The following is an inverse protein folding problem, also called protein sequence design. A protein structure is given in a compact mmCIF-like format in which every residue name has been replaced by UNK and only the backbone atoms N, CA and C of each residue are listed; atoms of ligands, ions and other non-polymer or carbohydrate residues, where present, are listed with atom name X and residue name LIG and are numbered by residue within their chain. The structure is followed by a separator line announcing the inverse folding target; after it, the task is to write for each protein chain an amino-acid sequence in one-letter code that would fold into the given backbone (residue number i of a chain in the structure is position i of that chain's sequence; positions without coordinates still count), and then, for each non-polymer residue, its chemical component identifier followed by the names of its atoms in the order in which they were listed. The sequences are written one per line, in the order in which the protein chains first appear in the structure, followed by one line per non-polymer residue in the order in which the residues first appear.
data_IF_054533120873
#
_entry.id   IF_054533120873
#
_cell.length_a   1.000
_cell.length_b   1.000
_cell.length_c   1.000
_cell.angle_alpha   90.00
_cell.angle_beta   90.00
_cell.angle_gamma   90.00
#
_symmetry.space_group_name_H-M   'P 1'
#
loop_
_entity.id
_entity.type
_entity.pdbx_description
1 polymer ?
#
# COMPACT_ATOMS: atom_id res chain seq x y z
N UNK A 1 17.17 -5.48 -15.01
CA UNK A 1 16.19 -4.74 -14.96
C UNK A 1 15.20 -4.72 -13.86
N UNK A 2 14.73 -6.13 -13.30
CA UNK A 2 14.12 -6.59 -12.54
C UNK A 2 14.34 -5.93 -11.08
N UNK A 3 15.52 -6.17 -10.65
CA UNK A 3 15.44 -5.16 -9.32
C UNK A 3 15.65 -3.16 -9.38
N UNK A 4 15.69 -2.96 -10.21
CA UNK A 4 15.40 -1.05 -10.66
C UNK A 4 13.95 -0.89 -11.27
N UNK A 5 13.13 -2.00 -11.40
CA UNK A 5 11.55 -1.66 -11.41
C UNK A 5 11.21 -2.15 -10.41
N UNK A 6 11.62 -3.24 -9.53
CA UNK A 6 10.83 -3.04 -8.25
C UNK A 6 11.42 -2.03 -7.15
N UNK A 7 12.56 -1.69 -7.78
CA UNK A 7 13.35 -0.43 -6.46
C UNK A 7 11.71 0.73 -6.55
N UNK A 8 11.80 0.65 -8.04
CA UNK A 8 10.99 2.18 -8.32
C UNK A 8 9.20 1.92 -7.48
N UNK A 9 8.95 1.04 -7.67
CA UNK A 9 7.54 0.39 -7.58
C UNK A 9 7.74 -0.19 -6.04
N UNK A 10 8.05 0.06 -5.02
CA UNK A 10 8.28 0.08 -3.49
C UNK A 10 8.59 1.02 -2.88
N UNK A 11 8.65 2.22 -3.32
CA UNK A 11 8.44 3.20 -2.45
C UNK A 11 7.29 3.45 -1.62
N UNK A 12 5.96 3.17 -2.30
CA UNK A 12 4.80 3.50 -1.83
C UNK A 12 4.19 2.53 -0.49
N UNK A 13 5.03 1.32 -1.28
CA UNK A 13 5.39 0.22 -0.16
C UNK A 13 5.62 0.53 1.36
N UNK A 14 6.75 1.35 1.02
CA UNK A 14 7.41 1.37 2.35
C UNK A 14 7.05 2.55 2.91
N UNK A 15 6.08 3.49 2.55
CA UNK A 15 5.27 4.45 3.13
C UNK A 15 3.72 3.86 4.04
N UNK A 16 3.51 2.45 3.23
CA UNK A 16 2.38 1.90 3.78
C UNK A 16 2.96 1.54 5.25
N UNK A 17 3.66 0.20 4.97
CA UNK A 17 4.76 -0.04 6.03
C UNK A 17 5.18 1.03 6.87
N UNK A 18 5.59 2.14 7.21
CA UNK A 18 5.97 3.17 7.81
C UNK A 18 4.76 3.59 8.40
N UNK A 19 3.74 4.06 7.55
CA UNK A 19 2.11 4.71 8.54
C UNK A 19 1.57 3.48 9.77
N UNK A 20 1.68 2.00 8.99
CA UNK A 20 1.04 1.03 10.03
C UNK A 20 1.82 0.65 11.31
N UNK A 21 3.35 0.74 11.02
CA UNK A 21 3.97 0.69 11.91
C UNK A 21 4.26 1.88 13.39
N UNK A 22 3.70 2.92 12.88
CA UNK A 22 4.15 4.53 13.09
C UNK A 22 3.72 4.16 14.73
N UNK A 23 2.77 3.70 15.27
CA UNK A 23 1.97 3.32 16.26
C UNK A 23 2.36 2.68 17.11
N UNK A 24 3.48 1.88 16.83
CA UNK A 24 4.18 1.11 17.44
C UNK A 24 5.61 1.48 18.09
N UNK A 25 6.07 1.00 19.33
CA UNK A 25 7.17 1.38 19.64
C UNK A 25 7.86 0.29 20.00
N UNK A 26 9.76 0.17 19.97
CA UNK A 26 10.84 -0.23 20.40
C UNK A 26 10.77 -1.69 19.85
N UNK A 27 10.36 -2.74 20.39
CA UNK A 27 10.56 -4.23 19.63
C UNK A 27 9.31 -4.33 18.69
N UNK A 28 7.97 -3.96 18.98
CA UNK A 28 6.77 -4.45 18.58
C UNK A 28 7.37 -3.87 17.11
N UNK A 29 7.28 -2.47 16.96
CA UNK A 29 7.27 -1.32 15.66
C UNK A 29 8.46 -1.99 14.55
N UNK A 30 9.95 -2.87 15.27
CA UNK A 30 10.68 -3.49 14.51
C UNK A 30 9.95 -4.44 13.99
N UNK A 31 9.33 -5.49 14.77
CA UNK A 31 8.67 -6.91 14.21
C UNK A 31 7.57 -6.78 12.73
N UNK A 32 7.02 -5.89 13.46
CA UNK A 32 5.40 -5.53 12.63
C UNK A 32 6.69 -5.22 11.44
N UNK A 33 7.77 -3.93 10.93
CA UNK A 33 8.28 -3.53 9.92
C UNK A 33 9.17 -4.73 9.22
N UNK A 34 9.75 -5.79 9.30
CA UNK A 34 10.51 -6.92 9.34
C UNK A 34 9.45 -7.76 8.92
N UNK A 35 8.35 -8.36 9.19
CA UNK A 35 7.17 -9.72 9.22
C UNK A 35 6.91 -8.77 7.95
N UNK A 36 6.08 -7.61 8.55
CA UNK A 36 5.27 -7.10 7.37
C UNK A 36 6.13 -7.09 6.24
N UNK A 37 7.06 -6.66 6.19
CA UNK A 37 7.78 -6.72 4.62
C UNK A 37 8.03 -7.81 4.07
N UNK A 38 8.32 -8.99 4.70
CA UNK A 38 8.46 -10.28 4.68
C UNK A 38 7.77 -10.74 3.85
N UNK A 39 6.15 -11.08 4.89
CA UNK A 39 5.27 -11.74 4.31
C UNK A 39 4.62 -10.85 3.03
N UNK A 40 4.82 -9.30 2.95
CA UNK A 40 4.39 -9.03 1.65
C UNK A 40 4.94 -9.53 0.73
N UNK A 41 6.84 -9.60 0.62
CA UNK A 41 7.84 -10.18 -0.57
C UNK A 41 6.60 -11.23 -0.67
N UNK A 42 6.45 -12.17 0.49
CA UNK A 42 6.40 -13.86 0.06
C UNK A 42 5.12 -13.86 -0.56
N UNK A 43 4.13 -12.79 -0.24
CA UNK A 43 2.70 -12.76 -0.87
C UNK A 43 2.85 -12.17 -2.29
N UNK A 44 4.09 -11.37 -3.12
CA UNK A 44 4.22 -10.89 -4.24
C UNK A 44 4.75 -12.13 -5.00
N UNK A 45 5.44 -12.94 -4.46
CA UNK A 45 5.86 -14.39 -4.77
C UNK A 45 4.47 -15.45 -5.45
N UNK A 46 3.60 -15.46 -4.25
CA UNK A 46 2.28 -16.37 -4.66
C UNK A 46 1.83 -15.81 -5.99
N UNK A 47 1.48 -14.29 -5.66
CA UNK A 47 0.84 -13.60 -7.00
C UNK A 47 1.59 -13.51 -8.26
N UNK A 48 2.93 -13.88 -8.35
CA UNK A 48 3.65 -14.38 -9.74
C UNK A 48 3.37 -14.89 -10.35
N UNK A 49 3.19 -16.30 -9.73
CA UNK A 49 2.74 -17.61 -9.85
C UNK A 49 1.25 -17.17 -10.72
N UNK A 50 -0.21 -16.22 -10.12
CA UNK A 50 -1.31 -16.83 -10.84
C UNK A 50 -1.99 -15.25 -10.77
N UNK A 51 -0.97 -14.13 -11.15
CA UNK A 51 -1.05 -12.78 -11.41
C UNK A 51 -1.99 -12.71 -12.82
N UNK A 52 -1.68 -13.81 -14.03
CA UNK A 52 -2.48 -13.84 -15.10
C UNK A 52 -4.18 -14.22 -14.93
N UNK A 53 -4.64 -15.12 -13.77
CA UNK A 53 -5.64 -15.35 -13.62
C UNK A 53 -6.08 -14.19 -12.85
N UNK A 54 -5.54 -14.07 -11.88
CA UNK A 54 -6.26 -12.52 -11.00
C UNK A 54 -6.64 -11.28 -11.65
N UNK A 55 -5.44 -10.52 -12.62
CA UNK A 55 -6.41 -9.67 -13.21
C UNK A 55 -7.44 -10.27 -14.76
N UNK A 56 -7.73 -11.17 -14.78
CA UNK A 56 -9.41 -11.96 -15.17
C UNK A 56 -10.14 -11.58 -14.22
N UNK A 57 -10.32 -11.42 -12.85
CA UNK A 57 -11.16 -11.31 -11.82
C UNK A 57 -12.24 -10.19 -11.97
N UNK A 58 -12.45 -10.23 -12.08
CA UNK A 58 -14.30 -8.75 -12.31
C UNK A 58 -13.90 -8.05 -10.69
N UNK A 59 -14.09 -6.80 -10.51
CA UNK A 59 -14.04 -5.83 -9.29
C UNK A 59 -12.86 -6.31 -8.19
N UNK A 60 -11.69 -7.36 -8.72
CA UNK A 60 -10.97 -7.56 -7.60
C UNK A 60 -10.18 -6.48 -7.64
N UNK A 61 -10.12 -5.49 -8.32
CA UNK A 61 -9.06 -4.29 -8.06
C UNK A 61 -10.26 -2.57 -7.57
N UNK A 62 -11.49 -2.94 -8.01
CA UNK A 62 -12.47 -2.15 -6.90
C UNK A 62 -12.24 -2.59 -5.86
N UNK A 63 -12.48 -3.84 -5.38
CA UNK A 63 -12.48 -4.36 -4.36
C UNK A 63 -11.18 -3.98 -3.20
N UNK A 64 -10.25 -3.60 -3.81
CA UNK A 64 -8.63 -3.56 -3.87
C UNK A 64 -8.62 -1.98 -3.73
N UNK A 65 -8.89 -1.34 -4.16
CA UNK A 65 -9.03 -0.08 -3.85
C UNK A 65 -9.83 0.81 -2.52
N UNK A 66 -11.20 0.15 -2.80
CA UNK A 66 -12.01 0.52 -1.71
C UNK A 66 -11.09 0.06 -0.51
N UNK A 67 -10.66 -1.23 -0.39
CA UNK A 67 -9.87 -1.71 0.87
C UNK A 67 -8.71 -0.81 1.07
N UNK A 68 -7.90 -0.04 0.43
CA UNK A 68 -6.93 0.99 0.43
C UNK A 68 -7.86 2.22 1.08
N UNK A 69 -9.06 2.79 0.52
CA UNK A 69 -9.72 3.75 1.26
C UNK A 69 -10.24 3.15 2.46
N UNK A 70 -10.26 2.30 2.93
CA UNK A 70 -10.33 1.64 4.76
C UNK A 70 -9.09 2.14 5.00
N UNK A 71 -8.37 1.29 4.87
CA UNK A 71 -6.86 1.47 5.11
C UNK A 71 -6.25 3.06 5.18
N UNK A 72 -6.67 3.55 4.69
CA UNK A 72 -6.23 5.42 4.61
C UNK A 72 -7.11 5.54 6.11
N UNK A 73 -8.22 5.74 5.90
CA UNK A 73 -9.19 6.40 7.18
C UNK A 73 -8.33 5.18 8.50
N UNK A 74 -8.05 4.07 8.50
CA UNK A 74 -8.06 3.64 9.84
C UNK A 74 -6.64 4.49 10.19
N UNK A 75 -5.47 4.24 9.63
CA UNK A 75 -4.54 5.13 9.80
C UNK A 75 -4.00 6.21 10.50
N UNK A 76 -5.26 7.54 9.76
CA UNK A 76 -5.32 8.35 9.91
C UNK A 76 -5.76 8.66 11.55
N UNK A 77 -6.99 7.52 11.46
CA UNK A 77 -8.04 7.71 13.10
C UNK A 77 -6.98 6.95 14.30
N UNK A 78 -5.91 6.25 14.06
CA UNK A 78 -5.10 5.49 14.90
C UNK A 78 -4.13 6.75 15.92
N UNK A 79 -4.20 8.10 14.94
CA UNK A 79 -3.44 8.85 16.04
C UNK A 79 -4.35 9.22 17.24
N UNK A 80 -5.59 9.41 17.13
CA UNK A 80 -6.78 10.24 17.30
C UNK A 80 -6.99 9.82 19.14
N UNK A 81 -6.44 8.50 19.16
CA UNK A 81 -6.78 7.33 20.42
C UNK A 81 -6.15 8.08 21.45
N UNK A 82 -5.50 8.62 21.92
CA UNK A 82 -4.55 9.47 22.94
C UNK A 82 -5.07 9.57 23.93
N UNK A 83 -6.53 9.42 24.05
CA UNK A 83 -7.36 10.09 24.95
C UNK A 83 -7.85 9.14 26.17
N UNK A 84 -7.93 7.79 25.92
CA UNK A 84 -8.41 6.64 26.65
C UNK A 84 -7.54 5.61 26.78
N UNK A 85 -7.01 4.98 27.93
CA UNK A 85 -6.45 4.36 27.76
C UNK A 85 -6.81 2.88 27.57
N UNK A 86 -7.31 2.90 26.10
CA UNK A 86 -7.72 1.34 25.70
C UNK A 86 -5.89 0.92 25.67
N UNK A 87 -6.09 -0.66 26.28
CA UNK A 87 -4.66 -1.37 25.67
C UNK A 87 -4.18 -1.27 24.70
N UNK A 88 -2.60 -0.93 25.20
CA UNK A 88 -1.98 -0.93 23.66
C UNK A 88 -2.14 -1.60 22.38
N UNK A 89 -2.78 -1.51 21.80
CA UNK A 89 -4.14 -1.81 21.01
C UNK A 89 -3.54 -1.75 19.47
N UNK A 90 -2.74 -1.62 19.15
CA UNK A 90 -2.31 -1.62 17.91
C UNK A 90 -1.39 -2.66 17.95
N UNK A 91 -1.48 -4.29 17.87
CA UNK A 91 -0.22 -5.47 18.35
C UNK A 91 0.70 -5.18 17.04
N UNK A 92 1.64 -6.02 16.84
CA UNK A 92 2.51 -5.99 16.04
C UNK A 92 2.33 -6.71 14.59
N UNK A 93 0.98 -7.73 15.33
CA UNK A 93 0.09 -8.44 14.44
C UNK A 93 -0.72 -7.74 13.84
N UNK A 94 -1.80 -6.51 14.11
CA UNK A 94 -2.46 -5.91 13.50
C UNK A 94 -1.48 -5.18 12.27
N UNK A 95 -0.39 -4.62 12.67
CA UNK A 95 0.17 -3.87 11.85
C UNK A 95 1.05 -5.08 10.93
N UNK A 96 1.15 -5.98 10.92
CA UNK A 96 1.50 -6.77 9.98
C UNK A 96 0.88 -7.24 9.00
N UNK A 97 -0.63 -7.43 9.80
CA UNK A 97 -1.81 -7.66 8.57
C UNK A 97 -1.97 -6.63 7.89
N UNK A 98 -2.03 -5.01 7.71
CA UNK A 98 -2.85 -4.23 7.33
C UNK A 98 -1.36 -4.29 6.27
N UNK A 99 0.11 -4.21 6.63
CA UNK A 99 1.19 -4.08 5.73
C UNK A 99 0.92 -5.28 4.90
N UNK A 100 0.28 -6.47 4.98
CA UNK A 100 0.53 -7.34 4.00
C UNK A 100 -0.78 -7.26 3.10
N UNK A 101 -1.82 -7.09 3.62
CA UNK A 101 -3.35 -6.59 2.87
C UNK A 101 -2.64 -5.24 1.96
N UNK A 102 -2.67 -4.42 2.63
CA UNK A 102 -2.21 -3.55 1.22
C UNK A 102 -1.43 -3.62 0.41
N UNK A 103 -0.24 -4.30 1.17
CA UNK A 103 0.93 -4.92 -0.03
C UNK A 103 0.20 -5.67 -1.21
N UNK A 104 -0.67 -6.62 -0.85
CA UNK A 104 -1.46 -7.45 -1.93
C UNK A 104 -2.46 -7.03 -2.59
N UNK A 105 -2.74 -5.97 -2.35
CA UNK A 105 -3.83 -4.75 -3.09
C UNK A 105 -2.83 -4.47 -4.09
N UNK A 106 -1.63 -3.69 -3.45
CA UNK A 106 -0.86 -2.29 -4.42
C UNK A 106 -0.02 -3.28 -5.35
N UNK A 107 0.03 -5.21 -5.28
CA UNK A 107 0.94 -5.45 -5.93
C UNK A 107 0.65 -6.60 -7.27
N UNK A 108 -0.87 -6.06 -6.81
CA UNK A 108 -1.45 -6.33 -8.19
C UNK A 108 -1.43 -6.14 -9.60
N UNK A 109 -1.25 -4.90 -9.41
CA UNK A 109 -0.36 -4.05 -11.24
C UNK A 109 0.90 -4.21 -11.56
N UNK A 110 1.65 -4.70 -9.60
CA UNK A 110 3.14 -4.14 -9.83
C UNK A 110 3.65 -5.29 -9.96
N UNK A 111 3.00 -6.49 -9.55
CA UNK A 111 3.52 -7.48 -9.94
C UNK A 111 3.57 -8.26 -11.59
N UNK A 112 2.65 -7.73 -12.78
CA UNK A 112 2.73 -7.98 -13.99
C UNK A 112 3.79 -7.20 -14.37
N UNK A 113 4.25 -6.06 -14.16
CA UNK A 113 5.79 -5.33 -14.44
C UNK A 113 6.64 -6.15 -13.81
N UNK A 114 6.90 -6.84 -13.10
CA UNK A 114 8.08 -7.51 -12.43
C UNK A 114 7.94 -8.93 -13.03
N UNK A 115 6.71 -9.62 -13.47
CA UNK A 115 6.84 -10.64 -13.94
C UNK A 115 7.63 -10.43 -15.54
N UNK A 116 7.12 -9.25 -15.99
CA UNK A 116 7.60 -8.50 -17.56
C UNK A 116 8.59 -9.10 -17.61
N UNK A 117 9.59 -7.89 -16.39
CA UNK A 117 11.07 -7.87 -16.00
C UNK A 117 11.92 -8.86 -15.96
N UNK A 118 11.04 -10.30 -15.49
CA UNK A 118 12.36 -11.63 -15.45
C UNK A 118 11.84 -12.21 -16.22
N UNK A 119 11.14 -11.74 -17.54
CA UNK A 119 11.09 -12.72 -18.81
C UNK A 119 12.87 -12.50 -19.74
N UNK A 120 13.17 -14.11 -19.94
CA UNK A 120 14.12 -14.67 -20.40
C UNK A 120 13.62 -15.57 -21.76
N UNK A 121 13.72 -14.69 -22.80
CA UNK A 121 13.90 -16.22 -24.16
C UNK A 121 12.18 -16.34 -24.33
N UNK A 122 11.39 -15.09 -23.58
CA UNK A 122 9.74 -15.61 -23.28
C UNK A 122 9.40 -16.15 -21.87
N UNK A 123 10.31 -16.54 -21.67
CA UNK A 123 9.82 -17.61 -20.15
C UNK A 123 9.74 -16.44 -19.36
N UNK A 124 9.12 -17.06 -18.02
CA UNK A 124 9.68 -16.44 -16.65
C UNK A 124 10.19 -17.08 -15.98
N UNK A 125 11.59 -16.10 -15.48
CA UNK A 125 12.31 -17.03 -14.73
C UNK A 125 12.08 -16.45 -13.41
N UNK A 126 12.05 -17.38 -12.88
CA UNK A 126 11.17 -17.33 -11.31
C UNK A 126 12.04 -17.30 -10.59
N UNK A 127 13.60 -17.85 -10.66
CA UNK A 127 14.53 -17.71 -10.17
C UNK A 127 14.87 -15.95 -10.04
N UNK A 128 15.14 -15.47 -11.08
CA UNK A 128 15.30 -13.88 -11.37
C UNK A 128 14.73 -12.91 -10.48
N UNK A 129 12.98 -13.13 -10.61
CA UNK A 129 12.04 -13.16 -10.04
C UNK A 129 12.38 -13.05 -8.65
N UNK A 130 12.61 -14.10 -7.88
CA UNK A 130 12.11 -14.62 -6.62
C UNK A 130 13.82 -13.67 -5.38
N UNK A 131 14.76 -13.68 -6.29
CA UNK A 131 16.27 -13.02 -5.93
C UNK A 131 16.17 -11.44 -6.12
N UNK A 132 15.40 -10.77 -6.78
CA UNK A 132 14.98 -9.75 -7.17
C UNK A 132 13.68 -8.82 -6.07
N UNK A 133 12.82 -9.32 -6.40
CA UNK A 133 12.28 -9.63 -4.59
C UNK A 133 12.78 -9.85 -3.60
N UNK A 134 13.31 -11.03 -3.01
CA UNK A 134 14.32 -11.10 -1.96
C UNK A 134 15.38 -9.56 -1.45
N UNK A 135 15.87 -9.44 -2.95
CA UNK A 135 16.92 -8.18 -2.43
C UNK A 135 16.28 -6.57 -2.19
N UNK A 136 14.53 -6.70 -2.65
CA UNK A 136 14.19 -5.36 -1.93
C UNK A 136 13.81 -5.68 -0.56
N UNK A 137 13.72 -6.18 0.27
CA UNK A 137 13.34 -6.62 2.06
C UNK A 137 14.14 -6.13 2.25
N UNK A 138 15.45 -5.83 2.40
CA UNK A 138 16.42 -4.76 3.42
C UNK A 138 16.07 -3.41 2.81
N UNK A 139 16.15 -2.99 1.95
CA UNK A 139 15.86 -1.72 1.40
C UNK A 139 14.41 -0.92 1.56
N UNK A 140 13.64 -1.68 1.83
CA UNK A 140 11.91 -1.78 2.12
C UNK A 140 12.30 -1.72 3.75
N UNK A 141 12.51 -2.18 4.21
CA UNK A 141 12.55 -2.30 6.06
C UNK A 141 13.77 -0.86 6.35
N UNK A 142 14.22 -0.70 5.41
CA UNK A 142 15.87 0.19 5.72
C UNK A 142 14.49 1.70 5.56
N UNK A 143 14.20 1.92 4.47
CA UNK A 143 13.27 3.10 3.91
C UNK A 143 11.90 3.39 4.93
N UNK A 144 10.94 1.79 5.64
CA UNK A 144 9.85 1.63 6.09
C UNK A 144 10.72 2.63 7.77
N UNK A 145 11.58 2.22 7.89
CA UNK A 145 11.80 2.55 9.23
C UNK A 145 13.05 4.03 9.15
N UNK A 146 13.21 4.26 8.03
CA UNK A 146 13.61 5.60 7.95
C UNK A 146 12.65 6.66 7.65
N UNK A 147 11.22 6.34 7.16
CA UNK A 147 9.92 7.11 6.84
C UNK A 147 9.29 6.87 7.97
N UNK A 148 9.23 6.07 9.04
CA UNK A 148 9.04 6.02 10.61
C UNK A 148 8.89 7.16 11.07
N UNK A 149 10.07 7.89 11.56
CA UNK A 149 11.02 8.26 11.76
C UNK A 149 10.79 10.26 11.45
N UNK A 150 10.59 9.87 9.56
CA UNK A 150 9.77 11.34 9.64
C UNK A 150 8.66 11.64 10.10
N UNK A 151 7.72 10.43 9.45
CA UNK A 151 6.43 10.72 10.38
C UNK A 151 6.88 11.20 11.77
N UNK A 152 6.97 10.48 12.56
CA UNK A 152 7.36 10.81 14.07
C UNK A 152 7.57 12.23 14.20
N UNK A 153 8.48 12.62 13.13
CA UNK A 153 8.29 14.03 13.55
C UNK A 153 7.75 15.43 12.44
N UNK A 154 7.02 14.85 11.63
CA UNK A 154 6.35 15.34 11.02
C UNK A 154 4.98 14.74 10.83
N UNK A 155 4.10 14.98 11.32
CA UNK A 155 2.95 13.84 11.50
C UNK A 155 2.14 14.28 10.21
N UNK A 156 2.50 15.67 10.05
CA UNK A 156 1.26 15.62 8.33
C UNK A 156 1.24 14.92 7.02
N UNK A 157 2.90 14.33 7.35
CA UNK A 157 2.70 13.55 6.32
C UNK A 157 2.02 12.17 5.88
N UNK A 158 1.58 11.88 7.40
CA UNK A 158 0.50 10.96 7.33
C UNK A 158 -0.70 10.93 6.51
N UNK A 159 -1.00 12.50 6.57
CA UNK A 159 -2.18 13.19 5.84
C UNK A 159 -2.05 12.76 4.39
N UNK A 160 -0.59 13.13 4.03
CA UNK A 160 -0.05 13.00 2.44
C UNK A 160 -0.07 11.55 1.83
N UNK A 161 0.70 10.72 3.15
CA UNK A 161 0.31 9.08 2.75
C UNK A 161 -1.23 8.73 2.31
N UNK A 162 -2.01 8.77 3.42
CA UNK A 162 -3.53 8.92 3.32
C UNK A 162 -4.21 9.21 2.11
N UNK A 163 -3.68 10.19 1.21
CA UNK A 163 -3.87 10.82 0.29
C UNK A 163 -3.61 9.90 -0.82
N UNK A 164 -2.31 9.57 -0.78
CA UNK A 164 -1.61 8.69 -1.67
C UNK A 164 -2.66 7.44 -1.79
N UNK A 165 -2.80 6.85 -0.96
CA UNK A 165 -3.53 5.44 -0.82
C UNK A 165 -4.92 6.15 -1.39
N UNK A 166 -5.82 7.01 -1.19
CA UNK A 166 -6.74 7.25 -1.94
C UNK A 166 -6.60 7.78 -3.71
N UNK A 167 -5.73 8.17 -3.85
CA UNK A 167 -4.93 8.31 -5.36
C UNK A 167 -4.81 6.94 -6.11
N UNK A 168 -4.06 5.97 -5.42
CA UNK A 168 -3.83 4.67 -5.60
C UNK A 168 -5.20 3.84 -6.25
N UNK A 169 -5.94 4.15 -5.12
CA UNK A 169 -7.70 3.31 -4.66
C UNK A 169 -8.14 3.90 -5.84
N UNK A 170 -8.01 5.14 -6.67
CA UNK A 170 -8.79 5.57 -8.09
C UNK A 170 -8.30 4.86 -8.99
N UNK A 171 -6.67 4.89 -8.96
CA UNK A 171 -5.87 4.08 -10.14
C UNK A 171 -6.47 3.08 -10.20
N UNK A 172 -6.83 1.80 -9.44
CA UNK A 172 -7.69 0.68 -9.46
C UNK A 172 -8.77 1.03 -9.74
N UNK A 173 -9.12 1.57 -9.39
CA UNK A 173 -10.61 1.57 -10.20
C UNK A 173 -10.95 1.94 -11.46
N UNK A 174 -10.25 2.73 -12.44
CA UNK A 174 -9.75 3.05 -13.80
C UNK A 174 -9.51 1.43 -14.56
N UNK A 175 -8.69 0.86 -13.58
CA UNK A 175 -7.53 -0.51 -14.35
C UNK A 175 -8.29 -1.65 -13.64
N UNK A 176 -9.46 -1.67 -13.16
CA UNK A 176 -10.73 -3.05 -12.97
C UNK A 176 -11.09 -3.61 -14.44
N UNK A 177 -11.01 -4.51 -15.06
CA UNK A 177 -11.21 -5.46 -15.93
C UNK A 177 -12.77 -4.97 -16.65
N UNK A 178 -13.82 -4.95 -15.04
CA UNK A 178 -15.35 -4.97 -15.97
C UNK A 178 -15.82 -3.38 -16.06
N UNK A 179 -14.80 -2.30 -15.18
CA UNK A 179 -14.92 -0.89 -15.14
C UNK A 179 -14.15 -0.15 -16.00
N UNK A 180 -13.52 -0.84 -16.98
CA UNK A 180 -12.71 -0.21 -17.59
C UNK A 180 -12.90 -0.18 -18.68
N UNK A 181 -14.22 -0.52 -19.15
CA UNK A 181 -15.08 -0.74 -20.16
C UNK A 181 -16.08 0.67 -20.45
N UNK A 182 -16.17 0.89 -19.17
CA UNK A 182 -17.19 1.94 -18.71
C UNK A 182 -16.65 3.06 -18.67
N UNK A 183 -15.24 3.08 -18.36
CA UNK A 183 -14.22 4.22 -17.46
C UNK A 183 -13.23 4.81 -18.50
N UNK A 184 -12.92 3.81 -19.89
CA UNK A 184 -12.32 4.47 -20.72
C UNK A 184 -12.11 5.62 -21.41
N UNK A 185 -13.02 5.95 -21.57
CA UNK A 185 -14.05 7.46 -22.37
C UNK A 185 -13.60 8.97 -21.28
N UNK A 186 -13.26 8.14 -20.19
CA UNK A 186 -12.92 9.58 -19.14
C UNK A 186 -11.68 9.16 -18.30
N UNK A 187 -10.34 8.00 -19.16
CA UNK A 187 -9.24 8.08 -18.64
C UNK A 187 -8.71 9.81 -18.63
N UNK A 188 -8.93 10.26 -19.51
CA UNK A 188 -8.00 11.43 -19.28
C UNK A 188 -8.22 12.18 -18.72
N UNK A 189 -9.61 12.29 -17.13
CA UNK A 189 -9.74 12.64 -16.07
C UNK A 189 -9.61 12.08 -15.14
N UNK A 190 -8.55 10.79 -15.19
CA UNK A 190 -7.95 9.70 -14.03
C UNK A 190 -7.40 10.87 -12.96
N UNK A 191 -6.56 11.30 -13.39
CA UNK A 191 -5.38 12.07 -12.30
C UNK A 191 -6.44 13.48 -11.64
N UNK A 192 -7.56 13.62 -12.18
CA UNK A 192 -8.08 15.27 -11.58
C UNK A 192 -9.10 14.21 -10.42
N UNK A 193 -9.79 13.36 -11.25
CA UNK A 193 -10.42 12.28 -10.50
C UNK A 193 -9.87 12.10 -8.87
N UNK A 194 -8.49 11.20 -9.37
CA UNK A 194 -8.05 10.86 -8.13
C UNK A 194 -7.51 11.98 -7.11
N UNK A 195 -7.35 13.45 -7.87
CA UNK A 195 -6.77 14.10 -7.06
C UNK A 195 -7.77 14.82 -6.29
N UNK A 196 -8.70 14.98 -6.48
CA UNK A 196 -10.23 15.14 -6.25
C UNK A 196 -10.42 14.40 -5.01
N UNK A 197 -10.57 12.90 -5.44
CA UNK A 197 -10.63 12.22 -4.35
C UNK A 197 -10.11 12.26 -3.29
N UNK A 198 -8.73 11.81 -3.40
CA UNK A 198 -7.38 12.90 -2.18
C UNK A 198 -8.04 13.73 -1.47
N UNK A 199 -8.11 14.86 -2.43
CA UNK A 199 -8.53 16.04 -1.36
C UNK A 199 -10.03 16.03 -0.83
N UNK A 200 -10.64 15.38 -1.10
CA UNK A 200 -12.26 15.19 -0.87
C UNK A 200 -12.01 14.43 0.63
N UNK A 201 -11.06 13.79 0.24
CA UNK A 201 -11.25 12.28 1.56
C UNK A 201 -10.28 12.72 2.73
N UNK A 202 -9.63 13.85 2.56
CA UNK A 202 -8.32 14.66 3.47
C UNK A 202 -9.45 16.13 3.83
N UNK A 203 -9.43 16.61 3.37
CA UNK A 203 -10.88 17.39 4.21
C UNK A 203 -12.05 16.89 4.91
N UNK A 204 -12.70 15.61 4.34
CA UNK A 204 -13.61 14.76 5.11
C UNK A 204 -12.73 14.11 6.81
N UNK A 205 -12.12 13.91 6.37
CA UNK A 205 -10.76 13.54 7.94
C UNK A 205 -10.63 14.67 9.22
N UNK A 206 -10.07 15.57 8.18
CA UNK A 206 -9.83 16.78 8.81
C UNK A 206 -11.28 17.33 9.93
N UNK A 207 -12.49 17.61 8.85
CA UNK A 207 -13.28 17.91 9.27
C UNK A 207 -13.70 16.84 10.59
N UNK A 208 -13.86 15.49 10.10
CA UNK A 208 -14.33 14.49 11.13
C UNK A 208 -13.67 15.14 12.44
N UNK A 209 -12.09 15.03 12.74
CA UNK A 209 -11.20 14.91 13.50
C UNK A 209 -11.64 16.45 14.48
N UNK A 210 -11.95 17.50 13.78
CA UNK A 210 -12.19 19.05 14.15
C UNK A 210 -13.72 18.35 15.15
N UNK A 211 -14.95 17.83 14.58
CA UNK A 211 -16.16 17.67 15.14
C UNK A 211 -15.97 16.41 16.31
N UNK A 212 -15.08 15.79 16.48
CA UNK A 212 -14.89 15.00 17.83
C UNK A 212 -14.13 15.93 18.55
N UNK A 213 -13.30 16.74 18.48
CA UNK A 213 -12.72 17.54 19.40
C UNK A 213 -13.31 18.93 20.23
N UNK A 214 -14.54 19.09 19.48
CA UNK A 214 -15.58 19.86 20.24
C UNK A 214 -16.78 19.31 20.95
#
# INVERSE_FOLDING_TARGET
MVLFTNLILSGDNALVIAMAARTLEGAQRRQAIVWGAIGAVALRLVFAAVVTYLLTVPFLQLAGGLLLVWIAWKLIHEEEGEGDKVEAGTSAWEAIRIIVVADAVMSLDNVVALVQAARIGGEVNFWLLAIGLATTVPLVIFGAALLTSLLDRFPVLVYVGAGLLVYLAVEMLFGDVFLHEYLEPYESLELLVALNAAVAFLATAWLWTRLKQS
#
